data_IF_015419326814
#
_entry.id   IF_015419326814
#
_cell.length_a   1.000
_cell.length_b   1.000
_cell.length_c   1.000
_cell.angle_alpha   90.00
_cell.angle_beta   90.00
_cell.angle_gamma   90.00
#
_symmetry.space_group_name_H-M   'P 1'
#
loop_
_entity.id
_entity.type
_entity.pdbx_description
1 polymer ?
#
# COMPACT_ATOMS: atom_id res chain seq x y z
N UNK A 1 -62.92 40.10 -3.89
CA UNK A 1 -62.89 39.69 -2.33
C UNK A 1 -62.18 38.03 -2.08
N UNK A 2 -60.92 37.95 -2.43
CA UNK A 2 -60.08 38.28 -0.73
C UNK A 2 -60.63 37.32 0.58
N UNK A 3 -59.55 36.59 0.76
CA UNK A 3 -59.26 35.15 2.45
C UNK A 3 -58.64 34.17 1.28
N UNK A 4 -57.19 34.08 1.20
CA UNK A 4 -56.43 33.48 2.85
C UNK A 4 -56.93 32.41 3.40
N UNK A 5 -56.03 31.35 3.24
CA UNK A 5 -55.16 31.25 4.47
C UNK A 5 -54.48 29.74 3.86
N UNK A 6 -52.90 29.17 3.82
CA UNK A 6 -52.33 28.74 3.85
C UNK A 6 -51.48 28.20 5.23
N UNK A 7 -51.86 26.72 5.65
CA UNK A 7 -51.20 26.40 6.31
C UNK A 7 -49.43 25.61 5.98
N UNK A 8 -48.75 26.23 5.99
CA UNK A 8 -46.94 25.82 6.34
C UNK A 8 -47.15 25.07 7.22
N UNK A 9 -46.85 23.84 6.81
CA UNK A 9 -46.19 22.43 7.56
C UNK A 9 -44.50 22.39 7.29
N UNK A 10 -44.08 22.84 8.46
CA UNK A 10 -42.64 23.04 8.20
C UNK A 10 -42.18 21.54 8.62
N UNK A 11 -41.58 20.27 7.87
CA UNK A 11 -41.22 19.27 8.56
C UNK A 11 -39.49 19.30 9.00
N UNK A 12 -39.13 19.22 9.92
CA UNK A 12 -37.68 19.49 10.31
C UNK A 12 -36.83 18.00 10.82
N UNK A 13 -36.34 18.12 9.85
CA UNK A 13 -35.34 16.36 9.92
C UNK A 13 -34.53 16.71 10.32
N UNK A 14 -34.05 15.40 11.33
CA UNK A 14 -33.04 16.26 12.38
C UNK A 14 -32.14 15.53 11.60
N UNK A 15 -30.47 15.70 11.25
CA UNK A 15 -29.40 15.06 10.92
C UNK A 15 -29.02 14.49 12.08
N UNK A 16 -28.95 13.36 12.53
CA UNK A 16 -28.46 12.40 13.15
C UNK A 16 -26.56 11.97 12.80
N UNK A 17 -25.92 13.18 12.92
CA UNK A 17 -24.95 12.67 12.60
C UNK A 17 -24.22 12.05 13.47
N UNK A 18 -23.49 10.61 13.09
CA UNK A 18 -22.49 9.63 14.19
C UNK A 18 -21.43 9.74 14.40
N UNK A 19 -20.66 11.24 14.86
CA UNK A 19 -19.42 11.47 15.20
C UNK A 19 -18.82 10.59 15.70
N UNK A 20 -17.88 8.90 15.12
CA UNK A 20 -17.11 8.12 15.81
C UNK A 20 -16.33 9.05 16.55
N UNK A 21 -15.81 9.50 17.38
CA UNK A 21 -14.35 10.08 18.16
C UNK A 21 -13.39 8.58 18.43
N UNK A 22 -12.34 8.44 17.63
CA UNK A 22 -11.84 7.25 17.84
C UNK A 22 -11.04 7.93 18.90
N UNK A 23 -11.11 7.47 20.71
CA UNK A 23 -9.78 8.09 21.26
C UNK A 23 -8.73 6.78 21.29
N UNK A 24 -7.43 7.67 21.20
CA UNK A 24 -6.41 7.08 20.73
C UNK A 24 -5.41 6.99 22.51
N UNK A 25 -5.82 5.71 22.87
CA UNK A 25 -5.25 5.35 24.39
C UNK A 25 -3.87 4.96 23.79
N UNK A 26 -2.72 5.98 23.88
CA UNK A 26 -2.02 5.45 24.03
C UNK A 26 -1.74 5.05 25.55
N UNK A 27 -0.92 4.16 25.98
CA UNK A 27 -0.41 4.04 27.18
C UNK A 27 0.55 4.69 28.00
N UNK A 28 0.27 5.96 28.16
CA UNK A 28 1.01 6.90 28.89
C UNK A 28 1.14 6.29 29.84
N UNK A 29 2.18 5.33 30.61
CA UNK A 29 2.75 5.13 32.13
C UNK A 29 3.24 6.24 32.88
N UNK A 30 2.24 7.30 33.45
CA UNK A 30 3.37 8.47 34.27
C UNK A 30 4.12 8.17 34.65
N UNK A 31 5.42 9.01 34.59
CA UNK A 31 6.78 8.81 35.55
C UNK A 31 6.17 8.87 37.11
N UNK A 32 6.01 7.84 38.04
CA UNK A 32 6.46 7.97 39.61
C UNK A 32 6.46 9.57 40.15
N UNK A 33 5.92 9.78 40.35
CA UNK A 33 5.99 11.26 41.47
C UNK A 33 6.91 10.67 43.23
N UNK A 34 8.48 11.10 42.15
CA UNK A 34 9.46 11.47 43.09
C UNK A 34 9.89 12.80 43.11
N UNK A 35 9.59 13.56 44.56
CA UNK A 35 10.02 14.60 44.75
C UNK A 35 11.77 14.39 44.59
N UNK A 36 12.28 14.98 44.08
CA UNK A 36 14.05 15.42 44.21
C UNK A 36 14.09 16.74 44.26
N UNK A 37 14.72 17.04 45.31
CA UNK A 37 14.79 18.54 46.17
C UNK A 37 16.19 18.10 46.11
N UNK A 38 17.17 18.50 44.87
CA UNK A 38 18.48 18.81 44.79
C UNK A 38 18.63 19.86 43.54
N UNK A 39 19.78 20.89 43.65
CA UNK A 39 19.76 22.15 42.85
C UNK A 39 20.76 21.61 41.81
N UNK A 40 20.99 20.19 41.31
CA UNK A 40 22.01 19.76 40.06
C UNK A 40 21.59 18.56 39.81
N UNK A 41 20.13 18.26 39.05
CA UNK A 41 20.32 16.93 38.23
C UNK A 41 21.14 17.30 36.81
N UNK A 42 21.83 16.20 36.59
CA UNK A 42 22.57 16.55 35.35
C UNK A 42 21.54 15.84 34.24
N UNK A 43 21.54 16.13 32.92
CA UNK A 43 20.65 15.88 32.06
C UNK A 43 20.52 14.45 31.85
N UNK A 44 19.27 13.87 31.72
CA UNK A 44 19.71 12.26 31.31
C UNK A 44 20.12 11.67 29.61
N UNK A 45 21.46 11.13 30.02
CA UNK A 45 22.07 11.05 28.71
C UNK A 45 21.35 10.39 28.34
N UNK A 46 20.76 10.58 26.97
CA UNK A 46 19.78 9.65 26.15
C UNK A 46 21.14 8.73 25.42
N UNK A 47 21.32 7.36 26.45
CA UNK A 47 22.14 6.59 25.73
C UNK A 47 20.61 6.26 24.45
N UNK A 48 21.28 7.21 23.01
CA UNK A 48 20.61 5.65 22.30
C UNK A 48 21.10 4.47 22.19
N UNK A 49 20.40 3.32 22.57
CA UNK A 49 20.73 2.33 22.11
C UNK A 49 20.71 2.01 21.17
N UNK A 50 21.20 2.53 19.63
CA UNK A 50 20.46 1.69 18.45
C UNK A 50 21.14 0.32 18.55
N UNK A 51 20.69 -0.28 18.87
CA UNK A 51 20.62 -2.11 18.96
C UNK A 51 20.87 -1.54 17.24
N UNK A 52 21.88 -2.23 16.41
CA UNK A 52 22.16 -2.16 14.87
C UNK A 52 20.62 -2.81 14.84
N UNK A 53 20.31 -2.27 13.96
CA UNK A 53 18.78 -3.51 12.91
C UNK A 53 19.71 -4.48 12.17
N UNK A 54 19.58 -5.76 12.53
CA UNK A 54 20.55 -6.73 12.53
C UNK A 54 20.51 -6.49 10.77
N UNK A 55 21.80 -5.98 10.21
CA UNK A 55 21.54 -5.70 8.64
C UNK A 55 20.52 -6.62 7.86
N UNK A 56 19.79 -6.95 7.58
CA UNK A 56 19.07 -6.94 6.36
C UNK A 56 19.97 -7.27 5.60
N UNK A 57 20.23 -8.64 5.77
CA UNK A 57 21.05 -9.09 4.40
C UNK A 57 20.69 -8.78 3.17
N UNK A 58 21.22 -7.66 2.29
CA UNK A 58 20.32 -6.90 1.33
C UNK A 58 21.09 -7.63 0.03
N UNK A 59 21.80 -8.41 0.61
CA UNK A 59 21.86 -9.70 -0.49
C UNK A 59 20.50 -10.42 -1.07
N UNK A 60 20.61 -9.51 -1.81
CA UNK A 60 19.48 -10.45 -3.03
C UNK A 60 19.22 -11.71 -2.79
N UNK A 61 17.60 -11.65 -1.94
CA UNK A 61 16.91 -12.82 -1.98
C UNK A 61 16.37 -13.12 -3.23
N UNK A 62 17.53 -13.95 -3.86
CA UNK A 62 17.55 -14.35 -5.01
C UNK A 62 15.91 -15.09 -5.83
N UNK A 63 15.50 -15.89 -4.68
CA UNK A 63 13.77 -16.22 -4.58
C UNK A 63 12.78 -14.81 -4.55
N UNK A 64 13.10 -13.64 -3.96
CA UNK A 64 12.39 -12.72 -4.64
C UNK A 64 12.84 -11.77 -5.45
N UNK A 65 13.80 -11.79 -5.74
CA UNK A 65 14.21 -11.10 -7.28
C UNK A 65 15.16 -12.11 -8.38
N UNK A 66 14.24 -12.92 -8.65
CA UNK A 66 15.55 -13.86 -9.65
C UNK A 66 16.01 -12.83 -10.85
N UNK A 67 17.36 -13.72 -11.27
CA UNK A 67 18.13 -12.98 -12.56
C UNK A 67 17.26 -12.48 -13.41
N UNK A 68 15.95 -12.67 -13.86
CA UNK A 68 15.17 -12.33 -15.25
C UNK A 68 14.64 -10.91 -14.76
N UNK A 69 14.28 -11.21 -13.62
CA UNK A 69 13.52 -9.79 -12.90
C UNK A 69 14.18 -8.79 -12.61
N UNK A 70 15.79 -9.10 -12.39
CA UNK A 70 16.64 -8.27 -12.15
C UNK A 70 16.81 -7.79 -13.54
N UNK A 71 16.91 -8.35 -14.74
CA UNK A 71 17.35 -7.77 -15.68
C UNK A 71 16.01 -7.29 -16.64
N UNK A 72 14.62 -7.69 -16.22
CA UNK A 72 13.72 -6.82 -15.95
C UNK A 72 13.81 -5.25 -15.84
N UNK A 73 14.02 -5.09 -14.19
CA UNK A 73 13.76 -4.22 -13.95
C UNK A 73 15.02 -2.85 -14.35
N UNK A 74 16.08 -3.43 -14.85
CA UNK A 74 17.26 -2.42 -15.75
C UNK A 74 16.54 -2.07 -17.26
N UNK A 75 16.01 -2.84 -18.04
CA UNK A 75 15.34 -2.34 -19.02
C UNK A 75 14.51 -1.31 -18.72
N UNK A 76 13.78 -1.50 -17.29
CA UNK A 76 12.76 -0.31 -17.31
C UNK A 76 13.56 1.30 -16.85
N UNK A 77 14.55 1.12 -15.82
CA UNK A 77 15.26 1.49 -15.64
C UNK A 77 16.28 2.45 -16.70
N UNK A 78 16.17 1.88 -17.98
CA UNK A 78 17.03 2.40 -19.09
C UNK A 78 16.09 3.18 -19.41
N UNK A 79 14.86 3.51 -19.16
CA UNK A 79 13.37 4.45 -20.18
C UNK A 79 13.85 5.27 -18.73
N UNK A 80 12.81 6.66 -19.60
CA UNK A 80 12.32 7.90 -18.75
C UNK A 80 11.51 7.10 -17.40
N UNK A 81 11.51 7.64 -16.21
CA UNK A 81 10.39 7.46 -15.23
C UNK A 81 9.34 7.54 -15.84
N UNK A 82 8.57 6.59 -15.41
CA UNK A 82 7.05 6.76 -15.67
C UNK A 82 5.96 7.30 -14.35
N UNK A 83 4.81 8.10 -15.00
CA UNK A 83 3.80 8.44 -13.91
C UNK A 83 2.42 7.82 -14.43
N UNK A 84 2.06 7.57 -13.68
CA UNK A 84 2.02 6.53 -12.63
C UNK A 84 3.23 5.49 -12.86
N UNK A 85 4.36 5.67 -11.54
CA UNK A 85 5.60 4.91 -11.52
C UNK A 85 5.40 3.29 -11.75
N UNK A 86 6.28 2.27 -12.02
CA UNK A 86 6.19 0.62 -12.39
C UNK A 86 6.32 0.24 -11.23
N UNK A 87 5.45 -0.50 -11.11
CA UNK A 87 5.80 -1.71 -9.58
C UNK A 87 6.03 -2.91 -9.87
N UNK A 88 6.43 -3.92 -9.36
CA UNK A 88 6.94 -5.19 -9.70
C UNK A 88 5.90 -5.79 -8.07
N UNK A 89 5.54 -6.64 -7.78
CA UNK A 89 4.47 -7.41 -6.66
C UNK A 89 4.56 -8.61 -7.08
N UNK A 90 4.78 -9.23 -5.91
CA UNK A 90 5.11 -11.04 -5.78
C UNK A 90 3.76 -11.02 -5.28
N UNK A 91 2.83 -12.19 -5.95
CA UNK A 91 1.56 -12.38 -5.24
C UNK A 91 2.11 -14.22 -5.10
N UNK A 92 0.61 -14.94 -4.39
CA UNK A 92 0.31 -16.22 -4.94
C UNK A 92 -0.95 -16.46 -5.58
N UNK A 93 -0.89 -16.99 -6.43
CA UNK A 93 -2.17 -17.17 -7.28
C UNK A 93 -2.04 -18.38 -8.08
N UNK A 94 -3.19 -19.54 -7.70
CA UNK A 94 -3.98 -20.65 -7.98
C UNK A 94 -2.88 -21.85 -7.45
N UNK A 95 -2.00 -21.28 -6.05
CA UNK A 95 -0.77 -22.28 -5.54
C UNK A 95 0.45 -21.51 -5.66
N UNK A 96 0.75 -21.41 -7.06
CA UNK A 96 1.87 -21.15 -7.58
C UNK A 96 2.23 -19.32 -7.52
N UNK A 97 3.44 -19.05 -7.37
CA UNK A 97 4.25 -17.66 -6.94
C UNK A 97 4.39 -17.16 -8.33
N UNK A 98 3.67 -15.72 -8.03
CA UNK A 98 3.79 -14.97 -9.49
C UNK A 98 4.27 -13.75 -9.43
N UNK A 99 4.86 -12.92 -10.55
CA UNK A 99 5.03 -11.45 -10.21
C UNK A 99 4.11 -10.47 -11.26
N UNK A 100 3.48 -9.71 -10.40
CA UNK A 100 2.67 -8.88 -11.43
C UNK A 100 3.04 -7.59 -11.43
N UNK A 101 3.89 -6.99 -13.10
CA UNK A 101 4.33 -5.97 -13.24
C UNK A 101 3.25 -4.71 -13.62
N UNK A 102 3.09 -3.24 -12.76
CA UNK A 102 1.91 -2.49 -13.46
C UNK A 102 1.92 -1.65 -14.44
N UNK A 103 1.70 -1.33 -15.30
CA UNK A 103 1.14 -0.98 -16.52
C UNK A 103 1.53 1.20 -15.85
N UNK A 104 2.23 1.86 -16.79
CA UNK A 104 2.28 2.79 -16.36
C UNK A 104 1.03 3.97 -16.80
N UNK A 105 0.06 2.90 -17.78
CA UNK A 105 -1.47 3.93 -18.10
C UNK A 105 -2.27 2.80 -18.20
N UNK A 106 -3.57 3.13 -17.97
CA UNK A 106 -4.84 2.59 -18.34
C UNK A 106 -5.08 1.27 -19.31
N UNK A 107 -4.61 2.01 -20.59
CA UNK A 107 -4.35 2.10 -21.91
C UNK A 107 -3.42 1.33 -22.67
N UNK A 108 -2.44 0.79 -21.29
CA UNK A 108 -1.53 -0.02 -21.30
C UNK A 108 -1.73 -1.37 -20.92
N UNK A 109 -1.12 -2.55 -20.87
CA UNK A 109 -1.76 -3.73 -20.27
C UNK A 109 -0.56 -4.10 -19.23
N UNK A 110 -0.99 -4.64 -18.11
CA UNK A 110 -0.27 -4.75 -16.94
C UNK A 110 0.40 -6.62 -17.32
N UNK A 111 1.18 -6.87 -16.78
CA UNK A 111 1.48 -8.24 -17.42
C UNK A 111 2.06 -8.63 -16.26
N UNK A 112 1.82 -10.51 -15.90
CA UNK A 112 1.61 -11.69 -15.25
C UNK A 112 2.81 -12.18 -15.62
N UNK A 113 3.87 -12.31 -14.75
CA UNK A 113 5.24 -13.57 -15.08
C UNK A 113 4.99 -14.52 -14.17
N UNK A 114 5.55 -16.22 -14.45
CA UNK A 114 5.71 -17.10 -14.19
C UNK A 114 6.99 -16.81 -13.18
N UNK A 115 7.79 -17.95 -11.98
CA UNK A 115 8.76 -18.17 -11.88
C UNK A 115 9.94 -17.50 -12.25
N UNK A 116 10.12 -18.53 -13.98
CA UNK A 116 10.87 -18.18 -14.47
C UNK A 116 11.15 -17.05 -15.56
N UNK A 117 9.89 -15.75 -15.41
CA UNK A 117 9.80 -14.95 -15.85
C UNK A 117 9.13 -15.05 -17.40
N UNK A 118 8.29 -16.30 -17.83
CA UNK A 118 7.46 -16.75 -18.82
C UNK A 118 6.04 -15.38 -18.60
N UNK A 119 5.60 -14.56 -19.65
CA UNK A 119 4.51 -14.01 -19.01
C UNK A 119 3.41 -14.95 -19.42
N UNK A 120 2.35 -15.14 -18.64
CA UNK A 120 1.23 -15.73 -18.16
C UNK A 120 0.21 -15.21 -19.39
N UNK A 121 0.11 -13.76 -18.90
CA UNK A 121 -0.91 -13.14 -18.99
C UNK A 121 -1.38 -11.91 -19.09
N UNK A 122 -1.71 -10.69 -19.29
CA UNK A 122 -2.64 -9.56 -18.88
C UNK A 122 -3.60 -9.53 -18.55
N UNK A 123 -3.89 -9.01 -17.16
CA UNK A 123 -4.72 -9.20 -15.92
C UNK A 123 -5.66 -7.70 -16.10
N UNK A 124 -5.21 -7.06 -16.37
CA UNK A 124 -5.65 -5.39 -16.65
C UNK A 124 -5.10 -4.46 -17.85
N UNK A 125 -6.17 -3.52 -17.95
CA UNK A 125 -5.55 -2.39 -18.59
C UNK A 125 -5.70 -2.68 -20.07
N UNK A 126 -5.16 -2.33 -21.08
CA UNK A 126 -5.46 -2.26 -22.65
C UNK A 126 -6.83 -1.21 -23.19
N UNK A 127 -7.77 -1.31 -24.06
CA UNK A 127 -8.60 -0.15 -24.51
C UNK A 127 -9.50 -1.05 -24.04
N UNK A 128 -9.88 -1.88 -22.93
CA UNK A 128 -10.88 -2.53 -22.55
C UNK A 128 -10.89 -1.96 -20.71
N UNK A 129 -9.75 -2.07 -20.63
CA UNK A 129 -9.37 -2.22 -18.89
C UNK A 129 -8.92 -3.55 -18.71
N UNK A 130 -9.34 -4.73 -19.49
CA UNK A 130 -9.55 -5.89 -19.00
C UNK A 130 -7.90 -6.96 -19.01
N UNK A 131 -7.10 -6.34 -19.92
CA UNK A 131 -5.96 -6.76 -20.31
C UNK A 131 -6.79 -7.82 -21.46
N UNK A 132 -5.99 -8.88 -21.76
CA UNK A 132 -6.03 -10.06 -22.32
C UNK A 132 -7.14 -11.20 -22.26
N UNK A 133 -8.00 -10.78 -21.17
CA UNK A 133 -8.81 -11.94 -21.17
C UNK A 133 -8.92 -13.35 -20.26
N UNK A 134 -7.31 -13.32 -20.79
CA UNK A 134 -6.72 -14.59 -19.72
C UNK A 134 -6.78 -15.06 -18.16
N UNK A 135 -6.42 -13.90 -17.94
CA UNK A 135 -6.09 -14.20 -16.27
C UNK A 135 -7.25 -13.25 -15.79
N UNK A 136 -9.02 -13.76 -16.04
CA UNK A 136 -9.78 -12.91 -15.55
C UNK A 136 -10.40 -12.96 -14.12
N UNK A 137 -9.45 -14.19 -13.10
CA UNK A 137 -9.92 -14.46 -11.96
C UNK A 137 -8.64 -13.56 -11.24
N UNK A 138 -7.84 -13.06 -12.05
CA UNK A 138 -6.30 -12.48 -10.97
C UNK A 138 -6.82 -11.79 -10.19
N UNK A 139 -6.85 -10.67 -10.05
CA UNK A 139 -7.25 -9.72 -9.20
C UNK A 139 -8.21 -10.07 -7.99
N UNK A 140 -9.19 -11.30 -8.63
CA UNK A 140 -10.15 -11.80 -7.21
C UNK A 140 -9.33 -12.83 -6.20
N UNK A 141 -8.41 -13.11 -6.92
CA UNK A 141 -7.12 -14.74 -6.31
C UNK A 141 -6.57 -14.30 -5.97
N UNK A 142 -5.70 -13.40 -6.25
CA UNK A 142 -3.68 -13.14 -6.04
C UNK A 142 -3.94 -13.42 -4.38
N UNK A 143 -3.42 -14.21 -3.32
CA UNK A 143 -3.68 -13.23 -2.18
C UNK A 143 -1.51 -13.72 -2.07
N UNK A 144 -1.01 -13.15 -0.71
CA UNK A 144 0.29 -13.00 -0.43
C UNK A 144 0.98 -11.46 -0.93
N UNK A 145 0.20 -10.60 -1.33
CA UNK A 145 0.97 -9.19 -1.72
C UNK A 145 2.60 -9.23 -1.22
N UNK A 146 3.22 -9.35 -2.26
CA UNK A 146 4.36 -8.43 -1.46
C UNK A 146 5.59 -7.47 -2.62
N UNK A 147 5.63 -6.51 -2.20
CA UNK A 147 6.42 -5.46 -3.04
C UNK A 147 7.88 -6.28 -3.19
N UNK A 148 8.26 -6.31 -4.53
CA UNK A 148 9.56 -6.92 -4.89
C UNK A 148 10.45 -5.28 -5.25
N UNK A 149 9.59 -4.42 -6.25
CA UNK A 149 11.00 -3.15 -6.51
C UNK A 149 9.71 -2.53 -6.84
N UNK A 150 9.94 -1.42 -7.11
CA UNK A 150 9.26 0.17 -7.68
C UNK A 150 10.29 0.72 -7.92
N UNK A 151 9.99 1.97 -9.14
CA UNK A 151 10.81 3.01 -9.38
C UNK A 151 10.95 4.58 -9.06
#
# INVERSE_FOLDING_TARGET
MRRSFIPFIALALSLGACQQDVVVNTPTTPPAEGFVSEPNTPAPTSTNTVDAVPARDMRLDSTARPAWLENRIQRILATRKRNPIIRVTRYKYEGETVYYESAPCCDQQSTLYDTKGKVLCHPEGGITGKGDGKCSSFNKRRTDEQLVWQD
#
